data_IF_334011228777
#
_entry.id   IF_334011228777
#
_cell.length_a   1.000
_cell.length_b   1.000
_cell.length_c   1.000
_cell.angle_alpha   90.00
_cell.angle_beta   90.00
_cell.angle_gamma   90.00
#
_symmetry.space_group_name_H-M   'P 1'
#
loop_
_entity.id
_entity.type
_entity.pdbx_description
1 polymer ?
#
# COMPACT_ATOMS: atom_id res chain seq x y z
N UNK A 1 -5.07 20.16 0.35
CA UNK A 1 -5.44 19.33 -1.17
C UNK A 1 -5.20 20.23 -2.41
N UNK A 2 -4.38 20.28 -3.25
CA UNK A 2 -3.86 21.14 -4.32
C UNK A 2 -5.53 20.98 -5.21
N UNK A 3 -6.31 21.97 -5.49
CA UNK A 3 -7.34 22.42 -6.33
C UNK A 3 -7.15 22.17 -7.84
N UNK A 4 -6.70 21.25 -8.47
CA UNK A 4 -6.18 21.42 -10.07
C UNK A 4 -7.76 21.03 -10.40
N UNK A 5 -8.48 21.95 -11.18
CA UNK A 5 -10.04 22.18 -11.28
C UNK A 5 -9.84 21.23 -13.27
N UNK A 6 -8.41 21.42 -13.66
CA UNK A 6 -8.54 20.69 -15.44
C UNK A 6 -7.43 20.32 -15.24
N UNK A 7 -6.66 19.21 -16.28
CA UNK A 7 -5.72 18.55 -16.47
C UNK A 7 -4.89 19.55 -17.72
N UNK A 8 -3.62 19.45 -17.55
CA UNK A 8 -2.60 20.51 -18.67
C UNK A 8 -3.58 19.96 -20.11
N UNK A 9 -3.49 20.50 -21.38
CA UNK A 9 -3.89 20.26 -22.25
C UNK A 9 -3.03 19.31 -23.25
N UNK A 10 -1.90 18.99 -22.80
CA UNK A 10 -1.42 18.14 -23.48
C UNK A 10 -1.08 16.57 -22.76
N UNK A 11 -2.21 16.42 -21.87
CA UNK A 11 -2.57 15.14 -21.07
C UNK A 11 -3.22 14.22 -22.28
N UNK A 12 -2.73 13.23 -23.13
CA UNK A 12 -3.41 12.01 -23.58
C UNK A 12 -4.05 10.89 -23.11
N UNK A 13 -3.56 10.27 -21.44
CA UNK A 13 -3.34 9.47 -21.12
C UNK A 13 -3.35 9.51 -19.61
N UNK A 14 -3.92 9.05 -18.82
CA UNK A 14 -3.90 8.70 -17.17
C UNK A 14 -2.46 8.63 -16.47
N UNK A 15 -1.80 7.96 -17.32
CA UNK A 15 -0.35 7.79 -16.96
C UNK A 15 0.87 8.57 -17.35
N UNK A 16 0.09 10.13 -17.51
CA UNK A 16 0.75 11.54 -17.27
C UNK A 16 0.80 12.56 -16.81
N UNK A 17 -0.25 12.30 -15.48
CA UNK A 17 -0.63 12.37 -14.55
C UNK A 17 -0.18 12.22 -13.28
N UNK A 18 0.17 13.48 -12.72
CA UNK A 18 0.80 13.55 -11.00
C UNK A 18 0.13 14.27 -10.28
N UNK A 19 0.57 14.33 -8.93
CA UNK A 19 -0.55 15.03 -8.07
C UNK A 19 -0.98 16.73 -8.40
N UNK A 20 -0.06 16.87 -9.17
CA UNK A 20 0.05 18.55 -9.18
C UNK A 20 -0.34 19.07 -10.29
N UNK A 21 -0.59 17.79 -11.91
CA UNK A 21 -0.81 18.12 -12.57
C UNK A 21 -2.88 18.01 -13.36
N UNK A 22 -3.36 16.86 -12.21
CA UNK A 22 -4.34 16.22 -12.66
C UNK A 22 -5.29 16.12 -11.06
N UNK A 23 -6.46 16.35 -11.28
CA UNK A 23 -7.47 16.49 -10.24
C UNK A 23 -7.39 14.63 -9.82
N UNK A 24 -7.61 14.79 -8.30
CA UNK A 24 -7.89 13.43 -8.05
C UNK A 24 -9.23 12.72 -7.90
N UNK A 25 -9.76 13.16 -8.97
CA UNK A 25 -10.87 12.90 -9.65
C UNK A 25 -10.44 11.98 -11.10
N UNK A 26 -9.27 12.15 -11.45
CA UNK A 26 -8.89 10.96 -12.91
C UNK A 26 -8.08 10.37 -12.12
N UNK A 27 -7.57 10.34 -10.78
CA UNK A 27 -6.86 9.00 -9.99
C UNK A 27 -7.81 7.74 -9.91
N UNK A 28 -7.21 6.80 -9.80
CA UNK A 28 -7.77 5.29 -9.65
C UNK A 28 -8.50 5.29 -8.18
N UNK A 29 -7.81 5.74 -6.89
CA UNK A 29 -7.95 6.25 -5.96
C UNK A 29 -8.35 7.79 -5.76
N UNK A 30 -9.61 7.99 -5.09
CA UNK A 30 -10.77 9.04 -4.85
C UNK A 30 -9.85 9.79 -3.03
N UNK A 31 -8.95 8.77 -2.48
CA UNK A 31 -8.63 9.46 -1.05
C UNK A 31 -7.12 9.33 -1.09
N UNK A 32 -6.35 10.03 -0.47
CA UNK A 32 -4.73 9.79 0.12
C UNK A 32 -5.04 9.15 1.60
N UNK A 33 -4.41 7.75 1.15
CA UNK A 33 -4.05 6.92 2.56
C UNK A 33 -3.61 7.45 3.79
N UNK A 34 -4.06 7.50 4.63
CA UNK A 34 -3.27 8.41 6.13
C UNK A 34 -1.50 7.37 6.14
N UNK A 35 -0.99 8.26 6.48
CA UNK A 35 0.38 7.81 6.36
C UNK A 35 0.47 7.07 7.64
N UNK A 36 0.25 7.93 8.76
CA UNK A 36 0.24 6.98 10.53
C UNK A 36 -0.22 6.08 10.49
N UNK A 37 -2.04 5.84 10.08
CA UNK A 37 -2.08 4.73 9.87
C UNK A 37 -1.63 3.54 9.46
N UNK A 38 -0.89 3.77 8.18
CA UNK A 38 -0.67 2.32 7.46
C UNK A 38 0.78 1.82 8.17
N UNK A 39 1.75 3.29 8.67
CA UNK A 39 2.67 3.12 9.13
C UNK A 39 2.47 2.24 10.57
N UNK A 40 1.72 2.23 11.57
CA UNK A 40 0.84 1.95 12.34
C UNK A 40 1.19 0.27 11.81
N UNK A 41 0.41 -0.60 11.42
CA UNK A 41 -0.38 -1.64 10.89
C UNK A 41 1.02 -2.06 10.44
N UNK A 42 1.83 -1.62 9.25
CA UNK A 42 3.36 -1.98 9.08
C UNK A 42 4.28 -2.73 10.35
N UNK A 43 4.16 -1.56 11.52
CA UNK A 43 5.25 -1.75 12.16
C UNK A 43 4.36 -2.74 13.51
N UNK A 44 3.30 -3.03 13.82
CA UNK A 44 2.24 -4.03 14.45
C UNK A 44 2.74 -5.19 13.77
N UNK A 45 1.81 -5.53 12.44
CA UNK A 45 2.48 -6.80 11.32
C UNK A 45 4.34 -7.22 11.68
N UNK A 46 4.92 -6.48 11.11
CA UNK A 46 6.51 -6.45 11.98
C UNK A 46 6.73 -6.81 12.94
N UNK A 47 6.25 -6.56 14.09
CA UNK A 47 6.09 -7.01 15.89
C UNK A 47 5.59 -8.51 15.87
N UNK A 48 4.74 -9.19 14.88
CA UNK A 48 4.20 -10.04 15.49
C UNK A 48 4.92 -11.40 14.33
N UNK A 49 5.27 -11.06 13.52
CA UNK A 49 6.41 -11.34 13.03
C UNK A 49 7.35 -12.53 13.61
N UNK A 50 7.98 -11.94 14.72
CA UNK A 50 9.27 -12.63 15.48
C UNK A 50 8.85 -13.26 16.73
N UNK A 51 7.68 -12.34 17.13
CA UNK A 51 6.48 -13.64 17.80
C UNK A 51 6.00 -14.62 17.64
N UNK A 52 5.37 -14.76 16.50
CA UNK A 52 4.93 -16.07 15.54
C UNK A 52 5.84 -17.08 15.56
N UNK A 53 6.95 -16.67 15.14
CA UNK A 53 8.55 -17.38 14.83
C UNK A 53 8.95 -18.04 16.23
N UNK A 54 8.91 -17.31 17.49
CA UNK A 54 9.09 -17.94 18.09
C UNK A 54 8.45 -18.94 18.76
N UNK A 55 7.01 -18.60 19.03
CA UNK A 55 5.81 -19.66 19.11
C UNK A 55 5.83 -20.91 18.86
N UNK A 56 6.14 -20.49 17.32
CA UNK A 56 5.60 -21.77 16.05
C UNK A 56 6.99 -22.55 15.95
N UNK A 57 8.55 -22.18 17.02
CA UNK A 57 9.51 -23.02 16.97
C UNK A 57 8.99 -24.12 18.26
N UNK A 58 8.84 -22.83 19.23
CA UNK A 58 8.33 -23.84 20.63
C UNK A 58 7.06 -24.75 20.73
N UNK A 59 6.23 -24.18 20.13
CA UNK A 59 5.20 -25.32 19.88
C UNK A 59 5.66 -26.26 18.53
N UNK A 60 6.32 -26.63 17.46
CA UNK A 60 6.71 -27.23 16.46
C UNK A 60 5.45 -27.16 16.08
N UNK A 61 4.63 -26.36 15.59
CA UNK A 61 3.52 -25.96 14.51
C UNK A 61 3.90 -25.19 13.32
N UNK A 62 4.66 -26.24 12.74
CA UNK A 62 4.97 -25.96 11.48
C UNK A 62 4.55 -25.65 10.25
N UNK A 63 3.07 -26.20 9.99
CA UNK A 63 2.01 -25.86 9.67
C UNK A 63 1.61 -24.74 9.61
N UNK A 64 1.11 -24.34 10.58
CA UNK A 64 0.36 -23.12 11.40
C UNK A 64 1.38 -21.84 11.47
N UNK A 65 2.50 -22.22 11.60
CA UNK A 65 3.92 -20.76 11.24
C UNK A 65 4.00 -20.70 10.06
N UNK A 66 3.76 -21.51 8.82
CA UNK A 66 4.42 -21.31 7.56
C UNK A 66 2.63 -20.28 7.23
N UNK A 67 2.00 -20.98 7.63
CA UNK A 67 0.91 -19.98 7.02
C UNK A 67 1.05 -18.57 7.16
N UNK A 68 0.51 -18.36 9.17
CA UNK A 68 0.95 -17.24 9.23
C UNK A 68 1.81 -16.39 9.33
N UNK A 69 2.98 -16.64 8.75
CA UNK A 69 3.95 -15.84 8.44
C UNK A 69 4.00 -15.51 6.85
N UNK A 70 3.78 -16.60 6.31
CA UNK A 70 3.07 -15.68 4.88
C UNK A 70 1.96 -14.67 4.67
N UNK A 71 1.23 -15.32 5.23
CA UNK A 71 -0.45 -13.66 6.12
C UNK A 71 0.56 -12.59 6.42
N UNK A 72 1.26 -13.06 7.22
CA UNK A 72 1.75 -11.27 7.91
C UNK A 72 2.39 -10.68 6.75
N UNK A 73 3.21 -11.62 6.11
CA UNK A 73 4.46 -11.04 5.02
C UNK A 73 3.30 -10.00 3.93
N UNK A 74 2.66 -10.76 3.35
CA UNK A 74 1.79 -10.00 2.82
C UNK A 74 0.55 -8.88 3.15
N UNK A 75 0.47 -8.99 4.23
CA UNK A 75 -0.40 -7.74 4.79
C UNK A 75 0.77 -6.42 4.96
N UNK A 76 2.08 -6.92 5.33
CA UNK A 76 2.99 -5.72 5.17
C UNK A 76 3.47 -5.39 3.91
N UNK A 77 3.50 -6.02 2.61
CA UNK A 77 3.18 -5.91 1.62
C UNK A 77 2.11 -4.90 0.96
N UNK A 78 1.08 -5.17 1.23
CA UNK A 78 0.02 -4.58 1.03
C UNK A 78 -0.38 -3.18 1.64
N UNK A 79 -0.10 -3.05 2.80
CA UNK A 79 0.43 -1.62 3.29
C UNK A 79 1.37 -0.59 2.72
N UNK A 80 2.49 -1.36 2.39
CA UNK A 80 3.61 -0.85 1.21
C UNK A 80 2.98 -0.33 -0.39
N UNK A 81 2.17 -1.33 -0.45
CA UNK A 81 1.72 -0.88 -1.75
C UNK A 81 0.99 0.33 -1.66
N UNK A 82 -0.11 0.41 -0.36
CA UNK A 82 -0.94 1.75 0.04
C UNK A 82 0.00 2.85 -0.16
N UNK A 83 1.19 2.49 0.31
CA UNK A 83 2.22 3.88 0.54
C UNK A 83 2.76 4.52 -0.74
N UNK A 84 2.78 3.12 -1.99
CA UNK A 84 3.58 3.78 -2.86
C UNK A 84 2.23 4.25 -3.79
N UNK A 85 0.84 3.61 -3.80
CA UNK A 85 -0.18 4.61 -4.58
C UNK A 85 -0.38 5.79 -4.09
N UNK A 86 0.39 5.85 -2.61
CA UNK A 86 0.03 7.29 -2.31
C UNK A 86 0.70 8.25 -3.49
N UNK A 87 1.93 7.81 -3.61
CA UNK A 87 2.91 8.80 -4.61
C UNK A 87 2.86 8.68 -5.90
N UNK A 88 1.73 7.92 -6.84
CA UNK A 88 1.68 7.81 -7.93
C UNK A 88 0.02 7.31 -8.26
N UNK A 89 -0.92 7.95 -7.64
CA UNK A 89 -2.54 7.13 -7.95
C UNK A 89 -3.10 7.47 -9.39
N UNK A 90 -1.97 7.46 -10.27
CA UNK A 90 -2.81 8.01 -11.85
C UNK A 90 -1.89 6.38 -12.39
N UNK A 91 -1.31 5.83 -12.03
CA UNK A 91 -0.55 4.84 -12.79
C UNK A 91 -1.32 3.67 -12.70
N UNK A 92 -1.99 3.32 -13.50
CA UNK A 92 -2.62 1.95 -13.60
C UNK A 92 -1.67 0.53 -13.25
N UNK A 93 -0.46 0.44 -13.41
CA UNK A 93 0.38 -0.69 -13.81
C UNK A 93 0.53 -1.29 -12.14
N UNK A 94 0.18 -0.57 -11.42
CA UNK A 94 -0.17 -1.07 -9.87
C UNK A 94 -0.44 -2.76 -9.89
N UNK A 95 -1.23 -2.96 -10.34
CA UNK A 95 -2.08 -3.96 -10.28
C UNK A 95 -1.20 -5.47 -11.47
N UNK A 96 -0.20 -5.14 -12.16
CA UNK A 96 0.46 -5.57 -13.57
C UNK A 96 1.55 -5.60 -13.83
#
# INVERSE_FOLDING_TARGET
MTTVTAPAPWITSSQQCTLETCPMSYAHITYLPNLGGNAFYIALFGLFIPVQCYLGIRHRTWGYLFGTICGLILEVLGYIARIYMRQNPFIDRWFI
#
